data_IF_762698194779
#
_entry.id   IF_762698194779
#
_cell.length_a   1.000
_cell.length_b   1.000
_cell.length_c   1.000
_cell.angle_alpha   90.00
_cell.angle_beta   90.00
_cell.angle_gamma   90.00
#
_symmetry.space_group_name_H-M   'P 1'
#
loop_
_entity.id
_entity.type
_entity.pdbx_description
1 polymer ?
#
# COMPACT_ATOMS: atom_id res chain seq x y z
N UNK A 1 20.93 -22.11 -12.32
CA UNK A 1 20.90 -20.84 -12.00
C UNK A 1 19.29 -21.09 -10.60
N UNK A 2 19.91 -20.96 -9.41
CA UNK A 2 19.00 -20.90 -8.71
C UNK A 2 17.80 -19.36 -7.89
N UNK A 3 16.75 -19.03 -9.18
CA UNK A 3 16.20 -17.54 -8.77
C UNK A 3 15.98 -17.66 -6.91
N UNK A 4 16.94 -16.87 -6.62
CA UNK A 4 16.86 -17.09 -5.13
C UNK A 4 14.95 -16.10 -4.74
N UNK A 5 13.82 -17.16 -4.90
CA UNK A 5 12.74 -17.02 -3.98
C UNK A 5 13.25 -16.47 -2.05
N UNK A 6 13.58 -15.99 -1.75
CA UNK A 6 14.15 -15.70 -0.53
C UNK A 6 13.82 -14.23 0.66
N UNK A 7 12.76 -13.22 -0.26
CA UNK A 7 12.86 -12.02 -0.06
C UNK A 7 11.39 -11.38 -0.15
N UNK A 8 10.56 -12.41 -0.79
CA UNK A 8 9.60 -12.48 -1.02
C UNK A 8 8.68 -11.93 0.53
N UNK A 9 8.60 -11.01 1.30
CA UNK A 9 8.01 -10.34 2.19
C UNK A 9 6.75 -10.43 1.87
N UNK A 10 5.21 -11.05 2.16
CA UNK A 10 4.41 -10.71 1.11
C UNK A 10 3.77 -9.31 1.76
N UNK A 11 4.20 -8.28 0.51
CA UNK A 11 4.20 -6.82 0.43
C UNK A 11 2.77 -6.76 0.39
N UNK A 12 1.91 -7.36 -0.27
CA UNK A 12 0.64 -7.30 -0.48
C UNK A 12 0.29 -7.61 1.34
N UNK A 13 -0.13 -8.55 1.99
CA UNK A 13 -0.33 -9.13 3.15
C UNK A 13 0.38 -7.61 3.98
N UNK A 14 1.75 -7.45 4.15
CA UNK A 14 1.94 -6.18 4.64
C UNK A 14 1.32 -4.69 4.35
N UNK A 15 0.82 -4.65 3.40
CA UNK A 15 0.30 -3.44 3.06
C UNK A 15 -1.38 -3.51 3.73
N UNK A 16 -1.75 -4.78 3.75
CA UNK A 16 -3.36 -4.66 4.03
C UNK A 16 -2.97 -4.70 5.28
N UNK A 17 -1.97 -5.26 5.99
CA UNK A 17 -1.98 -5.30 7.91
C UNK A 17 -1.92 -4.11 8.14
N UNK A 18 -0.52 -3.24 7.52
CA UNK A 18 -0.31 -1.95 8.29
C UNK A 18 -1.52 -1.28 8.05
N UNK A 19 -2.53 -0.91 7.01
CA UNK A 19 -3.44 -0.32 6.94
C UNK A 19 -4.98 -0.80 7.35
N UNK A 20 -5.18 -1.95 7.61
CA UNK A 20 -5.61 -2.28 8.55
C UNK A 20 -6.99 -1.61 9.41
N UNK A 21 -6.54 -1.01 10.35
CA UNK A 21 -6.58 -0.21 11.43
C UNK A 21 -6.22 1.54 11.40
N UNK A 22 -5.84 2.23 10.44
CA UNK A 22 -5.58 3.16 9.66
C UNK A 22 -6.89 4.01 9.63
N UNK A 23 -6.81 5.53 10.16
CA UNK A 23 -5.43 6.28 11.04
C UNK A 23 -4.58 5.88 12.39
N UNK A 24 -5.62 4.67 13.07
CA UNK A 24 -5.03 3.85 14.36
C UNK A 24 -3.85 3.30 14.43
N UNK A 25 -3.19 2.82 14.89
CA UNK A 25 -2.01 2.36 15.06
C UNK A 25 -2.15 1.07 14.79
N UNK A 26 -1.37 -0.40 14.15
CA UNK A 26 -1.27 -1.49 14.42
C UNK A 26 -0.57 -2.32 14.77
N UNK A 27 0.90 -1.48 14.85
CA UNK A 27 2.37 -1.75 15.09
C UNK A 27 2.39 -3.27 15.76
N UNK A 28 1.88 -2.68 17.08
CA UNK A 28 2.23 -4.09 17.61
C UNK A 28 1.74 -5.48 16.61
N UNK A 29 0.80 -5.49 16.30
CA UNK A 29 0.19 -6.81 15.34
C UNK A 29 1.46 -7.04 14.32
N UNK A 30 1.66 -5.89 13.54
CA UNK A 30 2.68 -5.41 12.56
C UNK A 30 3.79 -6.04 13.23
N UNK A 31 4.68 -5.82 14.12
CA UNK A 31 5.77 -6.79 14.84
C UNK A 31 5.66 -7.90 15.23
N UNK A 32 4.63 -8.25 15.32
CA UNK A 32 4.36 -10.04 15.52
C UNK A 32 4.01 -10.52 14.69
N UNK A 33 3.59 -9.94 13.66
CA UNK A 33 3.94 -10.82 12.54
C UNK A 33 5.30 -10.83 11.44
N UNK A 34 5.53 -9.71 10.89
CA UNK A 34 6.93 -9.62 10.98
C UNK A 34 8.29 -9.81 11.08
N UNK A 35 7.98 -9.59 12.75
CA UNK A 35 9.37 -10.34 13.58
C UNK A 35 10.57 -9.37 13.86
N UNK A 36 11.78 -10.04 13.40
CA UNK A 36 12.83 -8.75 13.49
C UNK A 36 12.62 -8.29 11.67
N UNK A 37 12.19 -8.87 10.60
CA UNK A 37 11.87 -8.03 9.65
C UNK A 37 11.19 -6.91 9.54
N UNK A 38 10.39 -6.81 10.72
CA UNK A 38 9.44 -5.81 10.06
C UNK A 38 9.77 -4.35 10.05
N UNK A 39 10.48 -3.58 10.90
CA UNK A 39 11.29 -2.29 10.29
C UNK A 39 11.46 -2.46 8.77
N UNK A 40 12.93 -3.22 8.28
CA UNK A 40 12.58 -3.38 6.77
C UNK A 40 11.43 -3.33 5.64
N UNK A 41 10.32 -4.32 6.45
CA UNK A 41 9.15 -4.54 5.29
C UNK A 41 8.30 -3.30 5.35
N UNK A 42 8.28 -2.59 7.00
CA UNK A 42 7.72 -0.84 6.90
C UNK A 42 8.14 -0.01 6.22
N UNK A 43 9.53 0.08 5.59
CA UNK A 43 10.24 0.70 4.90
C UNK A 43 9.55 0.77 3.44
N UNK A 44 9.70 -0.62 2.84
CA UNK A 44 9.01 -1.43 1.71
C UNK A 44 7.43 -0.69 1.78
N UNK A 45 6.62 -0.68 2.91
CA UNK A 45 5.39 -0.24 2.71
C UNK A 45 5.31 0.57 2.19
N UNK A 46 6.03 1.88 3.07
CA UNK A 46 6.10 3.50 3.17
C UNK A 46 6.84 3.58 1.84
N UNK A 47 7.69 2.67 0.83
CA UNK A 47 8.05 3.50 -0.11
C UNK A 47 6.61 3.19 -1.37
N UNK A 48 5.68 2.50 -1.44
CA UNK A 48 4.44 1.92 -1.90
C UNK A 48 4.16 3.01 -1.95
N UNK A 49 4.03 3.75 -0.34
CA UNK A 49 2.20 4.73 0.16
C UNK A 49 3.09 5.72 -0.53
N UNK A 50 4.20 6.57 -0.38
CA UNK A 50 4.29 7.60 -0.62
C UNK A 50 4.62 7.32 -1.69
N UNK A 51 5.16 6.39 -3.11
CA UNK A 51 4.65 6.18 -4.47
C UNK A 51 3.20 6.88 -4.72
N UNK A 52 2.08 6.09 -4.18
CA UNK A 52 0.87 6.47 -4.13
C UNK A 52 0.28 7.89 -3.87
N UNK A 53 1.23 8.72 -2.86
CA UNK A 53 0.73 10.11 -3.02
C UNK A 53 1.08 11.22 -3.94
N UNK A 54 2.10 10.50 -5.02
CA UNK A 54 2.69 11.28 -5.50
C UNK A 54 1.84 11.01 -6.95
N UNK A 55 0.53 10.54 -7.06
CA UNK A 55 -0.18 10.19 -8.09
C UNK A 55 -0.68 11.73 -8.47
N UNK A 56 -0.90 12.21 -9.21
CA UNK A 56 -1.91 13.26 -9.37
C UNK A 56 -3.53 13.12 -10.27
N UNK A 57 -4.31 12.73 -9.81
CA UNK A 57 -5.90 12.85 -10.24
C UNK A 57 -5.79 14.62 -10.81
N UNK A 58 -6.61 14.18 -11.70
CA UNK A 58 -7.52 15.43 -12.29
C UNK A 58 -8.88 16.09 -11.17
N UNK A 59 -7.98 16.74 -10.42
CA UNK A 59 -9.07 17.52 -9.38
C UNK A 59 -9.96 18.33 -9.90
N UNK A 60 -10.29 19.01 -11.58
CA UNK A 60 -10.80 19.29 -12.12
C UNK A 60 -12.31 18.73 -12.80
N UNK A 61 -11.85 17.21 -12.58
CA UNK A 61 -12.93 16.43 -13.54
C UNK A 61 -12.87 15.57 -11.89
N UNK A 62 -12.59 15.04 -11.79
CA UNK A 62 -12.36 13.31 -10.24
C UNK A 62 -13.00 13.69 -9.10
N UNK A 63 -14.02 13.37 -9.01
CA UNK A 63 -13.93 13.54 -7.30
C UNK A 63 -13.65 12.83 -6.30
N UNK A 64 -12.95 12.81 -4.79
CA UNK A 64 -12.50 11.82 -4.19
C UNK A 64 -12.35 9.97 -4.00
N UNK A 65 -13.81 9.74 -4.53
CA UNK A 65 -13.73 8.42 -4.84
C UNK A 65 -13.20 8.26 -5.83
N UNK A 66 -13.37 9.35 -7.00
CA UNK A 66 -12.79 8.68 -8.79
C UNK A 66 -11.39 8.78 -8.65
N UNK A 67 -10.64 9.83 -7.62
CA UNK A 67 -9.36 9.79 -7.50
C UNK A 67 -8.62 8.93 -7.05
N UNK A 68 -9.48 8.11 -6.23
CA UNK A 68 -9.31 6.65 -5.21
C UNK A 68 -9.01 5.76 -6.32
N UNK A 69 -10.08 5.45 -6.59
CA UNK A 69 -10.17 4.47 -7.79
C UNK A 69 -9.25 4.58 -8.92
N UNK A 70 -8.47 5.74 -9.50
CA UNK A 70 -7.43 6.77 -10.29
C UNK A 70 -6.29 6.09 -9.65
N UNK A 71 -6.12 6.34 -8.54
CA UNK A 71 -4.82 5.76 -7.59
C UNK A 71 -4.26 4.36 -7.52
N UNK A 72 -5.61 4.01 -7.72
CA UNK A 72 -5.59 2.07 -7.53
C UNK A 72 -5.23 1.49 -9.00
N UNK A 73 -5.73 2.16 -9.89
CA UNK A 73 -5.35 1.50 -11.69
C UNK A 73 -3.99 2.15 -11.94
N UNK A 74 -3.24 2.92 -11.46
CA UNK A 74 -2.20 3.50 -11.68
C UNK A 74 -0.88 2.47 -11.00
N UNK A 75 -1.44 2.17 -9.50
CA UNK A 75 -0.31 1.93 -8.45
C UNK A 75 -0.20 0.11 -9.08
N UNK A 76 -1.96 -0.44 -9.90
CA UNK A 76 -1.70 -1.65 -10.70
C UNK A 76 -0.85 -2.03 -11.75
N UNK A 77 -0.64 -0.94 -12.33
CA UNK A 77 -0.07 -0.69 -13.91
C UNK A 77 1.64 -0.81 -13.55
N UNK A 78 1.57 0.04 -12.21
CA UNK A 78 3.20 0.27 -11.78
C UNK A 78 3.85 -1.50 -11.24
N UNK A 79 2.80 -1.69 -10.28
CA UNK A 79 2.68 -2.95 -8.98
C UNK A 79 2.24 -4.26 -9.63
N UNK A 80 2.25 -4.66 -10.88
CA UNK A 80 1.24 -5.62 -11.13
C UNK A 80 1.07 -7.15 -10.52
N UNK A 81 1.96 -7.33 -9.47
CA UNK A 81 1.87 -8.09 -8.61
C UNK A 81 0.91 -7.56 -7.28
N UNK A 82 0.62 -6.69 -6.99
CA UNK A 82 -0.04 -5.67 -5.77
C UNK A 82 -1.81 -6.61 -6.12
N UNK A 83 -2.24 -6.98 -5.16
CA UNK A 83 -3.42 -7.57 -5.11
C UNK A 83 -4.26 -6.83 -4.84
N UNK A 84 -5.75 -7.12 -5.62
CA UNK A 84 -7.13 -6.61 -5.32
C UNK A 84 -6.99 -5.87 -3.81
N UNK A 85 -7.26 -6.43 -2.95
CA UNK A 85 -6.84 -6.20 -1.82
C UNK A 85 -6.09 -5.18 -0.88
N UNK A 86 -5.08 -5.42 -1.28
CA UNK A 86 -4.04 -4.13 -1.08
C UNK A 86 -3.87 -2.91 -2.08
N UNK A 87 -4.47 -2.90 -3.17
CA UNK A 87 -4.64 -1.65 -3.96
C UNK A 87 -5.57 -0.98 -3.12
N UNK A 88 -7.13 -1.89 -3.00
CA UNK A 88 -7.90 -1.21 -2.39
C UNK A 88 -7.50 -0.56 -1.16
N UNK A 89 -6.59 -0.93 -0.21
CA UNK A 89 -6.18 -0.24 0.85
C UNK A 89 -5.29 1.00 0.55
N UNK A 90 -4.84 0.67 -0.24
CA UNK A 90 -3.61 2.05 -0.72
C UNK A 90 -4.96 3.05 -0.98
N UNK A 91 -5.85 2.57 -2.32
CA UNK A 91 -7.01 3.88 -2.54
C UNK A 91 -7.66 4.56 -1.02
N UNK A 92 -8.04 3.56 -0.38
CA UNK A 92 -8.99 4.44 1.10
C UNK A 92 -7.76 5.27 1.82
N UNK A 93 -6.46 4.93 1.85
CA UNK A 93 -5.03 5.74 2.35
C UNK A 93 -5.45 6.85 1.92
N UNK A 94 -4.92 6.80 0.44
CA UNK A 94 -4.77 8.21 -0.22
C UNK A 94 -5.91 9.48 -0.05
N UNK A 95 -7.78 8.69 -0.38
CA UNK A 95 -8.72 9.42 0.30
C UNK A 95 -8.70 9.73 1.69
N UNK A 96 -8.13 9.09 2.45
CA UNK A 96 -8.32 9.93 3.67
C UNK A 96 -7.03 11.27 3.72
N UNK A 97 -6.28 10.84 3.29
CA UNK A 97 -5.14 11.72 3.10
C UNK A 97 -5.95 13.19 2.52
N UNK A 98 -6.41 13.24 1.46
CA UNK A 98 -6.75 14.11 0.29
C UNK A 98 -8.07 14.66 1.11
N UNK A 99 -9.18 14.36 2.30
CA UNK A 99 -9.91 14.72 2.79
C UNK A 99 -9.91 15.35 3.70
#
# INVERSE_FOLDING_TARGET
MLGTKSDDVDLNEAIVSCLRRYPASNRGEFEARFGSAAAAVMEQVRAILNEAMTVEPDWNRMQLNEAGDYVEAVMHDRHPNLTPEALEAIGNYYTFQMR
#
